data_IF_638863374049
#
_entry.id   IF_638863374049
#
_cell.length_a   1.000
_cell.length_b   1.000
_cell.length_c   1.000
_cell.angle_alpha   90.00
_cell.angle_beta   90.00
_cell.angle_gamma   90.00
#
_symmetry.space_group_name_H-M   'P 1'
#
loop_
_entity.id
_entity.type
_entity.pdbx_description
1 polymer ?
#
# COMPACT_ATOMS: atom_id res chain seq x y z
N UNK A 1 12.98 -29.39 -69.67
CA UNK A 1 11.85 -28.08 -70.17
C UNK A 1 12.03 -27.60 -68.48
N UNK A 2 12.90 -26.45 -67.95
CA UNK A 2 12.66 -25.85 -66.70
C UNK A 2 12.10 -24.63 -67.24
N UNK A 3 10.91 -23.82 -67.14
CA UNK A 3 10.34 -22.64 -67.06
C UNK A 3 10.95 -22.14 -65.42
N UNK A 4 11.61 -21.48 -65.35
CA UNK A 4 12.41 -20.29 -64.32
C UNK A 4 11.25 -18.85 -64.61
N UNK A 5 10.36 -18.87 -63.97
CA UNK A 5 9.62 -17.55 -63.96
C UNK A 5 10.74 -16.19 -62.95
N UNK A 6 10.81 -15.48 -63.93
CA UNK A 6 11.50 -14.06 -63.47
C UNK A 6 10.60 -13.68 -62.71
N UNK A 7 10.58 -14.21 -61.04
CA UNK A 7 9.23 -12.96 -60.08
C UNK A 7 10.28 -11.69 -60.48
N UNK A 8 9.60 -10.33 -60.97
CA UNK A 8 10.00 -9.29 -60.55
C UNK A 8 10.29 -8.81 -59.31
N UNK A 9 11.36 -7.76 -59.15
CA UNK A 9 11.76 -7.73 -57.61
C UNK A 9 10.90 -6.88 -57.12
N UNK A 10 9.35 -6.56 -57.56
CA UNK A 10 8.49 -5.27 -56.78
C UNK A 10 7.62 -6.54 -56.42
N UNK A 11 7.31 -8.19 -56.86
CA UNK A 11 6.05 -8.73 -56.56
C UNK A 11 7.10 -9.30 -55.24
N UNK A 12 8.11 -9.66 -54.78
CA UNK A 12 8.76 -10.02 -53.86
C UNK A 12 8.99 -9.03 -52.80
N UNK A 13 9.32 -7.48 -52.96
CA UNK A 13 8.96 -6.58 -52.40
C UNK A 13 7.57 -6.65 -51.46
N UNK A 14 6.38 -6.47 -52.43
CA UNK A 14 5.20 -6.42 -52.10
C UNK A 14 4.67 -7.27 -51.18
N UNK A 15 5.42 -8.70 -51.39
CA UNK A 15 4.46 -9.76 -50.78
C UNK A 15 5.24 -9.98 -49.35
N UNK A 16 6.77 -9.86 -49.66
CA UNK A 16 7.04 -9.53 -48.11
C UNK A 16 7.06 -8.20 -46.55
N UNK A 17 6.52 -7.15 -47.81
CA UNK A 17 5.34 -6.10 -46.48
C UNK A 17 3.85 -6.34 -46.58
N UNK A 18 3.45 -7.61 -47.20
CA UNK A 18 2.05 -7.81 -46.62
C UNK A 18 2.44 -8.91 -45.56
N UNK A 19 3.24 -9.25 -45.83
CA UNK A 19 3.33 -10.43 -44.42
C UNK A 19 3.99 -9.85 -42.97
N UNK A 20 4.95 -8.69 -43.21
CA UNK A 20 5.59 -7.91 -42.10
C UNK A 20 3.93 -7.45 -41.54
N UNK A 21 3.09 -7.29 -42.29
CA UNK A 21 1.92 -6.22 -41.64
C UNK A 21 1.03 -7.48 -41.00
N UNK A 22 0.60 -8.65 -41.80
CA UNK A 22 -0.02 -9.54 -41.19
C UNK A 22 0.72 -10.38 -39.26
N UNK A 23 2.27 -10.27 -40.17
CA UNK A 23 2.64 -10.97 -38.79
C UNK A 23 2.55 -9.37 -37.01
N UNK A 24 2.77 -8.58 -37.78
CA UNK A 24 2.60 -7.38 -36.99
C UNK A 24 0.98 -6.87 -36.27
N UNK A 25 0.38 -7.55 -37.11
CA UNK A 25 -1.32 -7.53 -36.47
C UNK A 25 -1.41 -8.45 -35.90
N UNK A 26 -1.11 -9.60 -36.01
CA UNK A 26 -1.70 -10.81 -35.61
C UNK A 26 -0.58 -10.81 -34.11
N UNK A 27 0.73 -10.21 -33.92
CA UNK A 27 1.30 -9.85 -32.40
C UNK A 27 0.73 -9.04 -31.23
N UNK A 28 0.11 -7.89 -32.22
CA UNK A 28 -0.80 -6.81 -31.83
C UNK A 28 -2.22 -7.57 -31.06
N UNK A 29 -2.96 -8.40 -31.83
CA UNK A 29 -3.61 -8.62 -31.15
C UNK A 29 -3.32 -9.61 -30.46
N UNK A 30 -2.93 -11.17 -30.04
CA UNK A 30 -2.74 -12.09 -29.72
C UNK A 30 -1.76 -11.46 -27.87
N UNK A 31 -1.11 -10.21 -28.26
CA UNK A 31 -0.17 -9.79 -27.72
C UNK A 31 -0.55 -8.81 -26.59
N UNK A 32 -2.04 -7.79 -27.05
CA UNK A 32 -2.26 -6.93 -26.17
C UNK A 32 -3.33 -7.59 -25.84
N UNK A 33 -4.50 -8.78 -25.99
CA UNK A 33 -5.44 -9.29 -25.06
C UNK A 33 -5.06 -10.19 -24.23
N UNK A 34 -3.25 -10.72 -24.71
CA UNK A 34 -2.62 -11.72 -23.18
C UNK A 34 -1.96 -10.67 -21.98
N UNK A 35 -2.07 -9.59 -22.32
CA UNK A 35 -1.54 -8.77 -21.36
C UNK A 35 -2.22 -8.91 -20.21
N UNK A 36 -2.16 -9.43 -18.75
CA UNK A 36 -2.81 -9.38 -17.67
C UNK A 36 -3.68 -7.91 -17.28
N UNK A 37 -5.13 -7.56 -17.58
CA UNK A 37 -5.27 -6.43 -17.06
C UNK A 37 -4.99 -7.01 -15.52
N UNK A 38 -3.87 -5.74 -15.05
CA UNK A 38 -3.62 -5.56 -13.79
C UNK A 38 -5.53 -4.79 -12.96
N UNK A 39 -6.12 -5.62 -12.81
CA UNK A 39 -7.82 -5.00 -11.74
C UNK A 39 -6.59 -4.56 -10.53
N UNK A 40 -6.56 -3.31 -10.80
CA UNK A 40 -6.46 -2.74 -9.09
C UNK A 40 -7.49 -3.13 -7.89
N UNK A 41 -7.90 -4.45 -7.69
CA UNK A 41 -9.07 -4.51 -6.43
C UNK A 41 -8.84 -3.57 -5.56
N UNK A 42 -9.89 -2.54 -5.42
CA UNK A 42 -9.34 -1.39 -4.40
C UNK A 42 -9.42 -2.02 -3.01
N UNK A 43 -8.82 -1.94 -2.08
CA UNK A 43 -8.87 -2.40 -0.55
C UNK A 43 -10.22 -1.92 0.22
N UNK A 44 -10.99 -1.10 -0.36
CA UNK A 44 -12.11 -0.54 0.15
C UNK A 44 -13.33 -1.35 0.74
N UNK A 45 -13.07 -2.71 0.57
CA UNK A 45 -13.86 -3.48 1.26
C UNK A 45 -13.61 -4.28 2.37
N UNK A 46 -12.05 -4.09 2.31
CA UNK A 46 -11.39 -4.80 3.67
C UNK A 46 -11.19 -3.63 5.02
N UNK A 47 -11.12 -2.41 4.30
CA UNK A 47 -10.95 -1.15 4.89
C UNK A 47 -12.51 -0.77 5.40
N UNK A 48 -13.51 -1.02 4.88
CA UNK A 48 -15.22 -0.81 5.31
C UNK A 48 -15.50 -1.97 6.71
N UNK A 49 -14.63 -3.09 5.97
CA UNK A 49 -15.25 -4.26 7.50
C UNK A 49 -14.22 -4.40 8.70
N UNK A 50 -12.95 -3.53 8.53
CA UNK A 50 -12.04 -3.13 9.47
C UNK A 50 -12.55 -2.11 10.37
N UNK A 51 -12.88 -0.73 9.66
CA UNK A 51 -12.93 0.26 10.02
C UNK A 51 -13.89 0.56 11.80
N UNK A 52 -15.15 -0.50 11.90
CA UNK A 52 -15.73 -0.57 13.10
C UNK A 52 -15.20 -1.37 14.16
N UNK A 53 -14.22 -1.65 13.95
CA UNK A 53 -12.99 -2.09 14.85
C UNK A 53 -12.04 -1.43 15.26
N UNK A 54 -11.44 -0.34 14.63
CA UNK A 54 -10.29 0.52 14.61
C UNK A 54 -11.34 1.84 15.42
N UNK A 55 -10.25 2.10 16.55
CA UNK A 55 -11.07 3.01 17.40
C UNK A 55 -9.91 4.11 17.72
N UNK A 56 -10.05 5.36 17.45
CA UNK A 56 -9.45 6.35 18.45
C UNK A 56 -9.04 6.30 20.02
N UNK A 57 -8.05 6.26 20.17
CA UNK A 57 -7.10 5.99 21.20
C UNK A 57 -6.32 7.89 21.73
N UNK A 58 -7.37 8.38 23.15
CA UNK A 58 -7.01 9.23 23.49
C UNK A 58 -6.19 8.77 24.81
N UNK A 59 -5.12 9.14 25.39
CA UNK A 59 -4.63 8.97 26.56
C UNK A 59 -4.07 10.22 27.42
N UNK A 60 -4.20 10.52 28.48
CA UNK A 60 -3.64 11.59 29.19
C UNK A 60 -2.85 11.08 30.79
N UNK A 61 -1.59 11.14 30.52
CA UNK A 61 -0.79 10.51 31.44
C UNK A 61 0.32 11.66 32.51
N UNK A 62 0.04 11.56 33.72
CA UNK A 62 1.11 12.06 34.44
C UNK A 62 2.51 11.54 34.52
N UNK A 63 3.06 12.82 33.91
CA UNK A 63 4.72 12.40 33.89
C UNK A 63 5.20 12.51 35.01
N UNK A 64 5.84 11.39 35.88
CA UNK A 64 6.46 11.10 37.17
C UNK A 64 8.39 10.47 36.25
N UNK A 65 9.36 11.64 36.84
CA UNK A 65 10.23 11.49 36.48
C UNK A 65 10.59 9.81 37.47
N UNK A 66 11.44 9.56 36.84
CA UNK A 66 12.22 7.81 37.52
C UNK A 66 12.83 8.19 38.84
N UNK A 67 13.54 9.54 38.95
CA UNK A 67 14.33 9.38 40.44
C UNK A 67 13.23 9.49 41.50
N UNK A 68 12.02 10.01 41.05
CA UNK A 68 10.95 10.01 42.42
C UNK A 68 10.35 8.85 42.71
N UNK A 69 10.61 7.17 41.94
CA UNK A 69 10.91 6.18 42.73
C UNK A 69 11.57 5.90 43.52
N UNK A 70 12.57 6.67 43.91
CA UNK A 70 13.62 6.49 45.26
C UNK A 70 13.31 7.01 46.24
N UNK A 71 13.41 6.22 47.00
CA UNK A 71 12.71 6.48 48.51
C UNK A 71 13.30 7.86 48.86
N UNK A 72 14.19 8.39 49.10
CA UNK A 72 14.89 9.94 48.93
C UNK A 72 14.44 10.87 48.68
N UNK A 73 14.02 11.00 47.57
CA UNK A 73 13.34 11.71 46.68
C UNK A 73 11.46 11.99 46.30
N UNK A 74 11.31 10.49 47.14
CA UNK A 74 9.51 10.47 47.57
C UNK A 74 8.53 11.58 48.15
N UNK A 75 9.53 12.19 49.01
CA UNK A 75 9.01 12.68 49.87
C UNK A 75 9.00 14.39 49.15
N UNK A 76 10.29 14.73 48.32
CA UNK A 76 10.07 16.22 47.82
C UNK A 76 8.89 15.69 46.69
N UNK A 77 8.82 14.95 45.79
CA UNK A 77 8.35 14.49 44.67
C UNK A 77 6.55 14.51 44.86
N UNK A 78 6.55 14.23 46.26
CA UNK A 78 5.06 14.12 46.45
C UNK A 78 4.32 15.54 46.94
N UNK A 79 5.25 16.65 47.30
CA UNK A 79 4.92 18.07 47.87
C UNK A 79 5.31 19.14 46.56
N UNK A 80 5.50 18.36 45.73
CA UNK A 80 5.32 19.58 44.64
C UNK A 80 5.06 19.17 43.14
N UNK A 81 5.17 17.88 43.12
CA UNK A 81 4.73 17.36 41.55
C UNK A 81 3.39 16.95 41.62
N UNK A 82 2.58 17.04 42.50
CA UNK A 82 0.86 16.68 42.76
C UNK A 82 0.34 17.70 43.04
N UNK A 83 1.03 18.60 43.26
CA UNK A 83 0.22 20.19 43.90
C UNK A 83 0.24 21.18 42.91
N UNK A 84 1.78 21.42 41.61
CA UNK A 84 2.07 22.16 40.79
C UNK A 84 1.23 20.96 39.76
N UNK A 85 0.89 22.01 38.67
CA UNK A 85 0.05 21.31 37.86
C UNK A 85 1.27 20.28 36.85
N UNK A 86 0.73 18.71 37.35
CA UNK A 86 2.47 17.84 36.72
C UNK A 86 2.17 18.21 35.58
N UNK A 87 3.44 18.33 34.64
CA UNK A 87 3.58 17.67 32.92
C UNK A 87 2.58 16.38 32.78
N UNK A 88 1.30 16.79 31.89
CA UNK A 88 0.44 16.06 31.43
C UNK A 88 1.36 15.33 30.27
N UNK A 89 1.89 14.29 29.63
CA UNK A 89 1.50 13.94 28.50
C UNK A 89 0.21 13.02 27.85
N UNK A 90 -0.16 13.90 26.70
CA UNK A 90 -1.11 13.28 25.90
C UNK A 90 -1.01 12.98 24.73
N UNK A 91 -1.36 11.50 24.27
CA UNK A 91 -1.31 11.44 23.37
C UNK A 91 -2.45 10.31 22.69
N UNK A 92 -2.23 11.10 20.99
CA UNK A 92 -3.12 10.38 20.55
C UNK A 92 -2.83 9.40 19.52
N UNK A 93 -3.67 8.12 19.32
CA UNK A 93 -3.19 7.11 19.05
C UNK A 93 -4.16 6.16 18.37
N UNK A 94 -4.28 5.30 17.39
CA UNK A 94 -5.11 4.41 16.94
C UNK A 94 -5.03 3.15 17.66
N UNK A 95 -6.23 2.28 17.55
CA UNK A 95 -5.82 1.01 18.38
C UNK A 95 -7.19 -0.03 17.64
N UNK A 96 -6.79 -1.46 17.40
CA UNK A 96 -7.96 -2.15 17.01
C UNK A 96 -8.54 -3.08 18.31
N UNK A 97 -9.51 -3.38 18.34
CA UNK A 97 -10.85 -4.23 19.24
C UNK A 97 -10.64 -5.45 18.76
N UNK A 98 -9.70 -6.57 19.48
CA UNK A 98 -9.65 -7.73 19.05
C UNK A 98 -10.55 -9.30 19.16
N UNK A 99 -11.38 -8.37 20.15
CA UNK A 99 -12.54 -9.75 21.05
C UNK A 99 -13.51 -8.54 21.21
N UNK A 100 -15.19 -9.24 21.66
CA UNK A 100 -16.32 -8.83 21.83
C UNK A 100 -15.72 -8.19 23.36
N UNK A 101 -15.28 -8.69 24.12
CA UNK A 101 -15.00 -7.75 25.58
C UNK A 101 -14.52 -6.94 25.75
N UNK A 102 -13.53 -6.24 24.44
CA UNK A 102 -12.87 -4.79 24.46
C UNK A 102 -11.33 -5.55 24.38
#
# INVERSE_FOLDING_TARGET
>A
MQTTARLSTWTVAALSALLGVLVATLVLEFGYRSAPQITMTGFAAGVALAAPAVVTLYSERAVRPKFCDDEHYRRWCSSRIETEAGRRERALGSGVILRRDG
#
